data_IF_214713174029
#
_entry.id   IF_214713174029
#
_cell.length_a   1.000
_cell.length_b   1.000
_cell.length_c   1.000
_cell.angle_alpha   90.00
_cell.angle_beta   90.00
_cell.angle_gamma   90.00
#
_symmetry.space_group_name_H-M   'P 1'
#
loop_
_entity.id
_entity.type
_entity.pdbx_description
1 polymer ?
#
# COMPACT_ATOMS: atom_id res chain seq x y z
N UNK A 1 15.85 21.91 9.46
CA UNK A 1 15.28 22.99 8.67
C UNK A 1 14.37 23.73 9.19
N UNK A 2 13.84 23.97 9.95
CA UNK A 2 12.95 24.89 10.11
C UNK A 2 11.81 25.37 9.33
N UNK A 3 10.59 24.65 10.05
CA UNK A 3 9.96 25.40 9.03
C UNK A 3 9.51 26.86 9.32
N UNK A 4 9.75 27.92 8.30
CA UNK A 4 8.67 29.49 8.10
C UNK A 4 7.70 29.24 8.76
N UNK A 5 7.28 29.64 9.58
CA UNK A 5 6.14 29.87 10.49
C UNK A 5 4.51 29.92 9.40
N UNK A 6 4.96 30.33 8.44
CA UNK A 6 4.18 30.58 7.35
C UNK A 6 3.41 29.42 6.32
N UNK A 7 4.79 28.47 6.59
CA UNK A 7 4.37 27.19 5.99
C UNK A 7 3.17 26.84 6.26
N UNK A 8 3.27 26.42 8.22
CA UNK A 8 2.35 25.99 8.56
C UNK A 8 1.21 26.50 8.33
N UNK A 9 0.98 27.66 8.38
CA UNK A 9 -0.17 28.22 8.39
C UNK A 9 -0.56 28.53 7.23
N UNK A 10 -0.32 28.32 6.19
CA UNK A 10 -0.71 28.38 4.65
C UNK A 10 -1.30 26.73 4.50
N UNK A 11 -0.71 25.73 4.79
CA UNK A 11 -0.80 24.12 4.86
C UNK A 11 -2.44 23.72 5.56
N UNK A 12 -2.44 24.84 6.72
CA UNK A 12 -3.42 24.79 7.64
C UNK A 12 -4.95 25.54 7.08
N UNK A 13 -4.64 26.89 6.74
CA UNK A 13 -5.61 27.92 6.83
C UNK A 13 -6.15 27.42 5.35
N UNK A 14 -5.00 27.34 4.16
CA UNK A 14 -5.63 26.81 3.35
C UNK A 14 -6.41 25.39 2.52
N UNK A 15 -5.50 24.75 3.20
CA UNK A 15 -5.69 23.09 3.00
C UNK A 15 -6.40 22.44 3.96
N UNK A 16 -6.47 22.64 5.15
CA UNK A 16 -7.29 22.09 6.19
C UNK A 16 -6.44 20.92 6.91
N UNK A 17 -5.04 21.06 6.38
CA UNK A 17 -3.65 19.76 6.96
C UNK A 17 -2.80 20.97 8.18
N UNK A 18 -3.08 19.45 9.08
CA UNK A 18 -2.59 19.84 10.61
C UNK A 18 -1.50 19.37 10.56
N UNK A 19 -0.65 19.99 11.22
CA UNK A 19 1.00 18.78 11.70
C UNK A 19 0.70 18.07 12.70
N UNK A 20 0.87 16.74 11.99
CA UNK A 20 0.62 15.61 13.10
C UNK A 20 1.72 15.54 14.06
N UNK A 21 1.59 15.39 15.11
CA UNK A 21 2.74 15.09 16.14
C UNK A 21 2.44 13.98 17.01
N UNK A 22 1.76 13.49 16.79
CA UNK A 22 1.92 11.81 17.91
C UNK A 22 0.42 10.54 16.88
N UNK A 23 1.36 10.03 16.02
CA UNK A 23 0.55 9.17 15.16
C UNK A 23 1.30 8.16 14.45
N UNK A 24 0.95 6.82 13.53
CA UNK A 24 1.95 5.62 13.13
C UNK A 24 2.23 6.32 11.70
N UNK A 25 1.61 7.62 11.25
CA UNK A 25 1.89 8.40 10.31
C UNK A 25 3.38 8.61 10.47
N UNK A 26 3.72 9.46 11.31
CA UNK A 26 4.90 10.50 12.06
C UNK A 26 5.77 9.46 12.40
N UNK A 27 5.41 8.57 13.18
CA UNK A 27 6.38 7.14 13.53
C UNK A 27 7.19 6.60 11.73
N UNK A 28 6.33 6.41 11.45
CA UNK A 28 6.32 5.74 9.66
C UNK A 28 7.15 6.66 9.32
N UNK A 29 7.04 8.16 9.01
CA UNK A 29 8.20 9.01 8.41
C UNK A 29 9.39 9.27 9.35
N UNK A 30 9.39 9.23 10.47
CA UNK A 30 10.72 8.80 11.38
C UNK A 30 11.48 7.57 11.22
N UNK A 31 10.77 6.77 10.30
CA UNK A 31 11.27 5.06 10.21
C UNK A 31 12.02 5.12 9.16
N UNK A 32 11.15 5.63 7.86
CA UNK A 32 11.37 5.40 7.09
C UNK A 32 12.01 6.42 5.70
N UNK A 33 11.81 8.03 6.09
CA UNK A 33 11.77 8.99 5.48
C UNK A 33 13.93 9.31 5.38
N UNK A 34 14.13 8.83 3.75
CA UNK A 34 15.24 8.78 3.46
C UNK A 34 16.16 7.90 4.16
N UNK A 35 15.93 6.64 4.94
CA UNK A 35 16.09 5.45 5.27
C UNK A 35 16.17 4.21 4.58
N UNK A 36 16.88 3.49 4.57
CA UNK A 36 16.74 2.02 3.36
C UNK A 36 16.12 1.25 4.28
N UNK A 37 14.81 0.56 3.65
CA UNK A 37 13.71 -0.53 4.35
C UNK A 37 14.31 -1.44 4.74
N UNK A 38 14.69 -2.03 6.33
CA UNK A 38 15.24 -3.41 6.34
C UNK A 38 13.90 -4.48 6.20
N UNK A 39 14.46 -5.43 5.41
CA UNK A 39 13.10 -6.41 5.19
C UNK A 39 14.14 -7.52 5.79
N UNK A 40 13.16 -8.08 6.75
CA UNK A 40 12.96 -8.70 7.02
C UNK A 40 13.00 -10.77 6.65
N UNK A 41 13.30 -11.79 7.00
CA UNK A 41 13.53 -13.06 6.22
C UNK A 41 12.94 -13.77 7.41
N UNK A 42 12.09 -14.41 7.09
CA UNK A 42 11.67 -15.31 8.17
C UNK A 42 11.36 -16.70 7.59
N UNK A 43 11.72 -17.91 7.74
CA UNK A 43 11.73 -19.03 7.82
C UNK A 43 10.21 -19.56 8.73
N UNK A 44 9.02 -18.88 7.78
CA UNK A 44 7.75 -19.26 8.94
C UNK A 44 7.08 -20.64 8.00
N UNK A 45 7.92 -21.78 7.44
CA UNK A 45 7.62 -23.06 6.80
C UNK A 45 7.10 -24.25 8.25
N UNK A 46 7.76 -24.07 8.91
CA UNK A 46 7.31 -24.34 9.76
C UNK A 46 6.02 -24.58 10.57
N UNK A 47 5.77 -23.40 10.81
CA UNK A 47 4.04 -22.92 11.57
C UNK A 47 3.30 -23.33 10.22
N UNK A 48 3.71 -22.92 8.82
CA UNK A 48 2.89 -23.20 7.48
C UNK A 48 2.80 -24.63 7.47
N UNK A 49 3.68 -25.29 7.79
CA UNK A 49 3.91 -27.04 7.58
C UNK A 49 3.24 -27.22 8.46
N UNK A 50 2.84 -27.40 9.84
CA UNK A 50 2.24 -27.72 10.61
C UNK A 50 0.55 -27.11 11.03
N UNK A 51 0.20 -26.31 10.18
CA UNK A 51 -1.27 -25.69 9.88
C UNK A 51 -1.77 -26.46 8.78
N UNK A 52 -0.96 -26.59 7.92
CA UNK A 52 -0.85 -27.40 6.69
C UNK A 52 -1.13 -29.19 7.05
N UNK A 53 -0.14 -29.89 8.07
CA UNK A 53 -0.33 -30.83 8.18
C UNK A 53 -1.42 -31.46 9.33
N UNK A 54 -1.47 -30.14 10.31
CA UNK A 54 -2.53 -30.62 10.98
C UNK A 54 -3.39 -30.87 10.82
N UNK A 55 -3.96 -30.64 10.01
CA UNK A 55 -5.75 -30.40 8.73
C UNK A 55 -5.43 -31.64 7.77
N UNK A 56 -4.41 -32.57 7.75
CA UNK A 56 -4.53 -33.62 6.78
C UNK A 56 -5.21 -34.40 6.94
N UNK A 57 -6.05 -35.00 8.08
CA UNK A 57 -7.41 -35.67 7.96
C UNK A 57 -8.44 -34.69 7.87
N UNK A 58 -8.28 -33.68 7.23
CA UNK A 58 -9.71 -33.02 6.44
C UNK A 58 -9.64 -32.46 4.93
N UNK A 59 -7.78 -32.11 5.13
CA UNK A 59 -7.08 -31.14 4.15
C UNK A 59 -6.63 -32.30 2.98
N UNK A 60 -7.63 -32.71 2.31
CA UNK A 60 -7.29 -33.18 0.69
C UNK A 60 -6.90 -32.51 -0.14
N UNK A 61 -5.88 -32.78 -0.59
CA UNK A 61 -5.11 -31.69 -1.92
C UNK A 61 -4.87 -30.24 -2.12
N UNK A 62 -6.19 -30.02 -1.58
CA UNK A 62 -6.50 -28.55 -2.80
C UNK A 62 -5.69 -27.67 -1.93
N UNK A 63 -5.37 -27.54 -0.97
CA UNK A 63 -4.59 -26.46 -0.03
C UNK A 63 -2.82 -26.20 -0.63
N UNK A 64 -2.30 -27.81 -0.92
CA UNK A 64 -0.71 -27.47 -1.80
C UNK A 64 -0.82 -26.99 -3.42
N UNK A 65 -2.30 -27.81 -3.58
CA UNK A 65 -2.40 -27.29 -5.46
C UNK A 65 -2.70 -26.21 -5.33
N UNK A 66 -3.38 -25.42 -4.51
CA UNK A 66 -3.98 -24.10 -4.61
C UNK A 66 -2.32 -23.15 -4.36
N UNK A 67 -1.60 -23.66 -3.18
CA UNK A 67 -0.52 -23.34 -2.82
C UNK A 67 0.82 -23.01 -3.83
N UNK A 68 0.48 -23.93 -4.80
CA UNK A 68 1.19 -24.31 -6.73
C UNK A 68 0.57 -23.40 -7.24
N UNK A 69 -0.81 -23.46 -7.19
CA UNK A 69 -1.71 -22.02 -8.60
C UNK A 69 -1.05 -21.01 -8.30
N UNK A 70 -0.43 -20.47 -6.81
CA UNK A 70 -0.76 -18.92 -6.30
C UNK A 70 0.74 -18.59 -6.64
N UNK A 71 1.38 -19.86 -6.96
CA UNK A 71 2.98 -19.55 -6.83
C UNK A 71 3.32 -19.48 -5.71
N UNK A 72 2.88 -19.87 -4.64
CA UNK A 72 3.35 -20.10 -3.50
C UNK A 72 4.52 -20.88 -3.24
N UNK A 73 4.84 -22.09 -3.99
CA UNK A 73 4.88 -23.36 -4.18
C UNK A 73 5.72 -23.53 -5.37
N UNK A 74 6.68 -23.43 -5.82
CA UNK A 74 6.93 -24.18 -7.00
C UNK A 74 7.25 -25.37 -7.08
N UNK A 75 6.58 -25.97 -8.39
CA UNK A 75 6.56 -27.44 -8.60
C UNK A 75 7.71 -28.14 -8.50
N UNK A 76 8.98 -27.17 -8.56
CA UNK A 76 9.52 -28.14 -9.58
C UNK A 76 11.00 -28.35 -8.02
N UNK A 77 10.76 -27.04 -6.77
CA UNK A 77 11.54 -27.46 -6.14
C UNK A 77 11.64 -28.03 -5.02
N UNK A 78 12.56 -29.35 -4.21
CA UNK A 78 12.47 -30.64 -3.97
C UNK A 78 12.33 -30.38 -2.05
N UNK A 79 11.08 -29.55 -1.99
CA UNK A 79 10.36 -29.08 -0.16
C UNK A 79 11.12 -28.24 0.36
N UNK A 80 11.54 -27.13 -0.33
CA UNK A 80 12.12 -26.07 0.62
C UNK A 80 10.90 -25.39 0.04
N UNK A 81 10.29 -24.82 1.44
CA UNK A 81 9.56 -23.64 1.33
C UNK A 81 10.02 -22.54 0.81
N UNK A 82 9.67 -21.57 0.12
CA UNK A 82 10.19 -20.11 -0.05
C UNK A 82 10.18 -19.33 0.99
N UNK A 83 11.17 -18.61 1.48
CA UNK A 83 11.24 -17.49 2.89
C UNK A 83 10.47 -16.62 2.61
N UNK A 84 10.13 -16.11 3.69
CA UNK A 84 9.14 -15.18 3.21
C UNK A 84 9.50 -13.79 3.72
N UNK A 85 9.41 -12.56 3.35
CA UNK A 85 9.88 -11.46 3.42
C UNK A 85 9.12 -10.32 4.18
N UNK A 86 9.12 -9.72 5.12
CA UNK A 86 8.21 -8.48 5.62
C UNK A 86 8.86 -7.64 5.77
N UNK A 87 8.37 -6.19 5.73
CA UNK A 87 8.84 -5.27 6.42
C UNK A 87 7.74 -4.89 7.75
N UNK A 88 8.51 -4.61 8.52
CA UNK A 88 7.80 -3.78 10.32
C UNK A 88 7.28 -2.28 8.91
N UNK A 89 6.41 -2.22 10.35
CA UNK A 89 5.94 -1.06 9.56
C UNK A 89 5.10 -0.99 11.56
N UNK A 90 4.61 0.75 11.82
CA UNK A 90 4.27 1.35 13.11
C UNK A 90 2.57 1.60 12.57
N UNK A 91 2.67 0.99 11.36
CA UNK A 91 0.93 1.39 11.08
C UNK A 91 0.30 -0.06 11.69
N UNK A 92 0.43 -0.19 13.07
CA UNK A 92 0.11 -1.39 14.22
C UNK A 92 -1.95 -1.35 14.41
N UNK A 93 -2.27 -0.07 14.17
CA UNK A 93 -4.10 0.22 14.11
C UNK A 93 -4.57 0.10 12.76
N UNK A 94 -3.63 0.83 11.43
CA UNK A 94 -4.50 0.39 10.15
C UNK A 94 -3.86 -0.64 9.71
N UNK A 95 -3.35 -1.57 9.91
CA UNK A 95 -2.72 -3.00 9.73
C UNK A 95 -2.67 -4.19 10.66
N UNK A 96 -3.72 -3.75 11.45
CA UNK A 96 -4.16 -4.62 12.89
C UNK A 96 -4.12 -6.20 12.35
N UNK A 97 -4.69 -6.48 11.05
CA UNK A 97 -4.76 -8.20 10.66
C UNK A 97 -3.21 -8.68 11.24
N UNK A 98 -2.17 -8.09 10.63
CA UNK A 98 -1.23 -8.34 10.92
C UNK A 98 -0.14 -7.41 11.71
N UNK A 99 -0.16 -7.03 12.66
CA UNK A 99 0.53 -5.83 13.80
C UNK A 99 1.64 -5.25 12.61
N UNK A 100 0.86 -4.79 11.90
CA UNK A 100 2.36 -3.54 10.72
C UNK A 100 3.11 -4.25 10.35
N UNK A 101 2.91 -5.79 9.94
CA UNK A 101 3.88 -6.40 8.71
C UNK A 101 3.52 -5.97 7.62
N UNK A 102 4.03 -5.94 6.51
CA UNK A 102 3.59 -6.05 5.22
C UNK A 102 4.22 -7.01 4.32
N UNK A 103 4.34 -8.09 4.30
CA UNK A 103 4.77 -8.98 3.05
C UNK A 103 5.21 -8.82 2.05
N UNK A 104 6.60 -8.70 1.79
CA UNK A 104 6.67 -8.36 0.32
C UNK A 104 7.00 -9.48 -0.69
N UNK A 105 6.55 -8.92 -1.94
CA UNK A 105 6.31 -10.16 -2.96
C UNK A 105 7.24 -9.61 -3.90
N UNK A 106 7.14 -10.59 -4.98
CA UNK A 106 7.99 -9.81 -6.34
C UNK A 106 7.30 -9.16 -7.21
N UNK A 107 5.74 -9.32 -7.17
CA UNK A 107 4.37 -8.56 -7.48
C UNK A 107 5.02 -6.82 -6.86
N UNK A 108 4.96 -7.14 -5.50
CA UNK A 108 5.17 -5.51 -5.00
C UNK A 108 6.72 -4.86 -5.60
N UNK A 109 7.32 -5.54 -5.77
CA UNK A 109 8.38 -5.01 -6.32
C UNK A 109 8.42 -4.52 -7.94
N UNK A 110 7.72 -5.57 -8.82
CA UNK A 110 7.37 -5.68 -9.98
C UNK A 110 6.63 -3.90 -10.06
N UNK A 111 5.26 -4.03 -9.17
CA UNK A 111 4.36 -3.05 -9.09
C UNK A 111 5.10 -1.42 -8.83
N UNK A 112 5.60 -1.87 -8.11
CA UNK A 112 6.49 -0.32 -7.70
C UNK A 112 7.51 -0.06 -8.98
N UNK A 113 7.83 -0.54 -9.39
CA UNK A 113 9.14 -0.90 -10.08
C UNK A 113 8.76 -0.08 -11.74
N UNK A 114 7.68 -0.99 -11.89
CA UNK A 114 6.76 -0.16 -12.90
C UNK A 114 5.91 1.53 -13.08
N UNK A 115 5.62 1.75 -11.96
CA UNK A 115 4.92 2.53 -11.14
C UNK A 115 6.11 3.52 -11.01
N UNK A 116 7.26 3.26 -11.14
CA UNK A 116 8.32 4.21 -10.80
C UNK A 116 9.13 4.75 -12.08
N UNK A 117 9.17 3.28 -12.77
CA UNK A 117 9.74 3.62 -13.95
C UNK A 117 8.86 4.02 -15.16
N UNK A 118 8.18 4.25 -15.10
CA UNK A 118 7.28 5.00 -16.25
C UNK A 118 7.24 6.36 -16.56
N UNK A 119 7.76 7.16 -15.06
CA UNK A 119 8.26 8.22 -14.39
C UNK A 119 8.91 8.78 -15.31
N UNK A 120 10.17 7.98 -15.71
CA UNK A 120 11.39 8.70 -15.44
C UNK A 120 11.29 9.11 -17.48
N UNK A 121 10.10 8.80 -18.24
CA UNK A 121 10.27 9.24 -19.70
C UNK A 121 8.87 9.51 -19.97
N UNK A 122 7.88 9.45 -19.37
CA UNK A 122 6.58 10.62 -19.43
C UNK A 122 6.56 11.67 -18.69
N UNK A 123 6.97 12.90 -18.90
CA UNK A 123 6.96 14.53 -18.09
C UNK A 123 5.82 14.06 -17.50
N UNK A 124 6.50 13.81 -15.86
CA UNK A 124 5.43 14.03 -14.85
C UNK A 124 4.24 13.90 -14.59
N UNK A 125 3.34 13.65 -15.96
CA UNK A 125 1.84 13.39 -15.50
C UNK A 125 1.44 11.95 -15.89
N UNK A 126 1.26 11.17 -15.03
CA UNK A 126 0.60 9.61 -15.54
C UNK A 126 -0.20 8.85 -13.86
N UNK A 127 -1.04 8.34 -14.43
CA UNK A 127 -2.14 7.47 -13.67
C UNK A 127 -2.03 6.23 -13.75
N UNK A 128 -1.36 5.45 -12.87
CA UNK A 128 -1.29 4.31 -12.17
C UNK A 128 -2.63 3.73 -11.78
N UNK A 129 -3.01 2.67 -12.36
CA UNK A 129 -4.46 2.44 -11.94
C UNK A 129 -3.98 0.51 -11.49
N UNK A 130 -3.92 0.55 -10.07
CA UNK A 130 -4.10 -0.78 -9.50
C UNK A 130 -5.05 -1.06 -9.53
N UNK A 131 -5.94 -2.35 -9.81
CA UNK A 131 -7.03 -3.19 -10.03
C UNK A 131 -7.08 -4.46 -9.00
N UNK A 132 -8.23 -4.96 -8.34
CA UNK A 132 -7.96 -6.10 -7.57
C UNK A 132 -9.23 -6.61 -7.22
N UNK A 133 -9.52 -7.47 -6.39
CA UNK A 133 -10.64 -8.19 -6.35
C UNK A 133 -10.34 -7.75 -4.26
N UNK A 134 -11.35 -7.84 -4.03
CA UNK A 134 -11.43 -7.45 -2.34
C UNK A 134 -10.49 -8.85 -1.50
N UNK A 135 -9.57 -8.36 -0.50
CA UNK A 135 -8.94 -9.23 -0.07
C UNK A 135 -7.17 -9.55 -0.69
N UNK A 136 -7.04 -8.97 -2.21
CA UNK A 136 -5.96 -9.46 -2.33
C UNK A 136 -4.93 -8.34 -2.06
N UNK A 137 -4.90 -7.65 -1.01
CA UNK A 137 -3.85 -7.51 -0.37
C UNK A 137 -3.65 -5.50 -0.99
N UNK A 138 -4.21 -5.08 -1.69
CA UNK A 138 -4.32 -3.76 -1.85
C UNK A 138 -4.07 -2.48 -1.34
N UNK A 139 -4.35 -2.84 0.31
CA UNK A 139 -4.12 -1.97 1.47
C UNK A 139 -3.00 -1.76 1.97
N UNK A 140 -1.93 -2.95 1.75
CA UNK A 140 -0.83 -3.53 1.69
C UNK A 140 0.17 -2.90 1.16
N UNK A 141 -0.19 -3.25 -0.36
CA UNK A 141 0.47 -2.63 -1.57
C UNK A 141 0.44 -1.38 -1.70
N UNK A 142 -0.97 -0.32 -0.93
CA UNK A 142 -0.24 1.01 -0.96
C UNK A 142 0.50 1.36 0.49
N UNK A 143 0.44 0.40 1.58
CA UNK A 143 1.56 0.73 2.31
C UNK A 143 3.28 0.57 2.41
N UNK A 144 3.20 -0.56 1.06
CA UNK A 144 4.25 -0.76 1.32
C UNK A 144 4.87 0.14 0.40
N UNK A 145 4.21 0.77 -0.93
CA UNK A 145 4.70 1.86 -1.72
C UNK A 145 4.80 3.26 -0.95
N UNK A 146 4.04 3.22 -0.02
CA UNK A 146 4.41 4.55 0.78
C UNK A 146 5.34 4.62 1.12
N UNK A 147 5.76 3.33 2.18
CA UNK A 147 7.24 2.98 2.68
C UNK A 147 8.09 3.28 1.70
N UNK A 148 8.45 2.76 0.47
CA UNK A 148 9.65 3.14 -0.56
C UNK A 148 9.44 4.19 -0.87
N UNK A 149 8.25 5.28 -1.14
CA UNK A 149 7.83 6.41 -1.57
C UNK A 149 9.03 7.55 -0.30
N UNK A 150 8.77 7.14 0.95
CA UNK A 150 9.74 8.17 2.20
C UNK A 150 10.66 7.41 2.45
N UNK A 151 11.30 6.19 1.65
CA UNK A 151 12.55 5.57 1.58
C UNK A 151 13.78 6.69 0.35
N UNK A 152 12.84 7.03 -0.27
CA UNK A 152 13.34 7.73 -1.11
C UNK A 152 13.69 9.37 -0.97
N UNK A 153 12.46 9.71 -0.05
CA UNK A 153 12.94 11.06 0.51
C UNK A 153 11.54 12.19 -0.06
N UNK A 154 10.57 11.65 -0.77
CA UNK A 154 9.60 11.54 -1.85
C UNK A 154 8.57 12.07 -1.10
N UNK A 155 8.28 13.51 -1.23
CA UNK A 155 6.86 14.31 -1.15
C UNK A 155 6.19 13.36 -1.41
N UNK A 156 4.47 12.70 -0.36
CA UNK A 156 3.76 12.44 -0.64
C UNK A 156 2.29 12.30 -0.10
N UNK A 157 1.15 12.72 -0.94
CA UNK A 157 0.08 12.31 -0.45
C UNK A 157 -0.25 11.33 -0.23
N UNK A 158 -1.09 10.99 0.76
CA UNK A 158 -1.89 9.27 0.88
C UNK A 158 -3.21 9.89 1.65
N UNK A 159 -4.18 9.12 0.54
CA UNK A 159 -5.19 9.43 0.91
C UNK A 159 -5.78 7.97 1.23
N UNK A 160 -6.43 7.34 2.39
CA UNK A 160 -6.86 6.49 2.91
C UNK A 160 -7.96 6.69 4.24
N UNK A 161 -9.03 6.24 3.48
CA UNK A 161 -10.05 5.85 4.58
C UNK A 161 -10.97 7.81 5.13
N UNK A 162 -10.76 8.14 3.89
CA UNK A 162 -11.26 9.26 4.22
C UNK A 162 -10.69 11.02 4.94
N UNK A 163 -8.80 10.45 5.19
CA UNK A 163 -8.15 11.05 5.33
C UNK A 163 -7.36 11.43 4.79
N UNK A 164 -6.64 12.57 4.85
CA UNK A 164 -5.56 12.82 3.61
C UNK A 164 -3.96 12.97 4.95
N UNK A 165 -2.95 12.85 4.37
CA UNK A 165 -1.85 12.52 5.21
C UNK A 165 -1.09 12.95 3.80
N UNK A 166 -0.09 14.27 4.28
CA UNK A 166 0.91 14.96 3.65
C UNK A 166 1.88 14.37 3.95
N UNK A 167 2.90 13.81 3.41
CA UNK A 167 4.15 13.58 4.11
C UNK A 167 5.33 14.44 3.60
N UNK A 168 6.18 14.93 4.11
CA UNK A 168 7.35 15.92 3.35
C UNK A 168 8.73 16.20 4.17
N UNK A 169 9.54 16.75 3.76
CA UNK A 169 10.28 16.61 4.57
C UNK A 169 10.52 17.42 5.90
N UNK A 170 9.61 18.51 5.91
CA UNK A 170 9.37 19.39 7.64
C UNK A 170 8.91 18.39 7.92
N UNK A 171 8.03 17.10 8.01
CA UNK A 171 7.14 15.70 8.81
C UNK A 171 6.07 15.32 8.23
N UNK A 172 5.01 15.47 9.01
CA UNK A 172 3.64 14.89 8.43
C UNK A 172 2.66 16.18 8.90
N UNK A 173 1.26 16.47 7.76
CA UNK A 173 0.34 16.69 7.97
C UNK A 173 -1.00 15.86 7.51
N UNK A 174 -1.98 16.40 8.06
CA UNK A 174 -3.01 15.34 7.87
C UNK A 174 -4.73 16.25 8.10
N UNK A 175 -5.71 15.64 7.67
CA UNK A 175 -6.65 16.08 8.08
C UNK A 175 -7.75 15.47 7.10
N UNK A 176 -9.09 15.69 7.45
CA UNK A 176 -10.09 15.02 7.05
C UNK A 176 -10.88 15.79 6.42
N UNK A 177 -10.62 16.96 6.30
CA UNK A 177 -11.35 18.38 5.33
C UNK A 177 -10.42 18.73 4.29
N UNK A 178 -9.53 18.10 3.53
CA UNK A 178 -8.84 18.23 2.25
C UNK A 178 -9.42 18.83 1.38
N UNK A 179 -9.13 20.02 1.23
CA UNK A 179 -9.75 20.91 0.29
C UNK A 179 -8.50 21.28 -1.02
N UNK A 180 -8.43 20.89 -2.29
CA UNK A 180 -7.43 20.84 -3.27
C UNK A 180 -7.70 22.20 -3.65
N UNK A 181 -7.75 23.55 -2.82
CA UNK A 181 -8.19 24.66 -3.74
C UNK A 181 -7.49 25.37 -5.06
N UNK A 182 -7.77 25.60 -5.70
CA UNK A 182 -7.00 25.88 -6.87
C UNK A 182 -5.68 26.92 -6.27
N UNK A 183 -5.65 27.69 -5.98
CA UNK A 183 -4.64 28.01 -4.94
C UNK A 183 -3.49 26.99 -4.44
N UNK A 184 -3.89 25.79 -4.34
CA UNK A 184 -3.19 24.55 -3.48
C UNK A 184 -2.36 23.93 -4.19
N UNK A 185 -3.01 24.28 -5.76
CA UNK A 185 -1.98 23.98 -6.44
C UNK A 185 -0.38 24.96 -7.27
N UNK A 186 -0.41 25.89 -6.71
CA UNK A 186 0.49 26.86 -7.04
C UNK A 186 1.25 26.69 -5.82
N UNK A 187 1.22 26.49 -4.84
CA UNK A 187 1.81 25.79 -3.73
C UNK A 187 2.93 24.42 -3.93
N UNK A 188 2.25 23.56 -4.68
CA UNK A 188 3.33 22.34 -5.01
C UNK A 188 3.78 22.95 -6.35
N UNK A 189 3.38 23.57 -7.34
CA UNK A 189 4.34 24.30 -8.20
C UNK A 189 5.76 25.28 -8.01
N UNK A 190 5.20 25.87 -7.40
CA UNK A 190 6.62 26.54 -7.13
C UNK A 190 7.94 26.07 -6.41
N UNK A 191 7.69 24.83 -6.08
CA UNK A 191 8.75 23.65 -4.98
C UNK A 191 9.12 22.36 -6.06
N UNK A 192 8.87 22.39 -7.18
CA UNK A 192 9.72 21.65 -8.28
C UNK A 192 9.46 20.76 -7.88
N UNK A 193 8.98 19.71 -6.75
CA UNK A 193 8.58 18.70 -5.73
C UNK A 193 7.43 18.57 -5.88
N UNK A 194 6.58 17.96 -7.27
CA UNK A 194 5.28 17.66 -7.30
C UNK A 194 5.01 16.22 -6.50
N UNK A 195 4.38 16.15 -5.16
CA UNK A 195 3.53 15.16 -4.77
C UNK A 195 3.55 13.82 -5.18
N UNK A 196 3.87 13.12 -4.76
CA UNK A 196 3.36 11.69 -4.89
C UNK A 196 1.98 11.35 -4.76
N UNK A 197 1.22 11.02 -5.34
CA UNK A 197 -0.52 10.90 -4.23
C UNK A 197 -0.49 9.30 -4.77
N UNK A 198 -1.39 8.71 -3.41
CA UNK A 198 -1.42 7.25 -3.32
C UNK A 198 -2.52 7.41 -2.80
N UNK A 199 -3.60 6.74 -3.48
CA UNK A 199 -5.15 6.84 -2.86
C UNK A 199 -5.41 4.85 -2.80
N UNK A 200 -5.43 4.64 -0.85
CA UNK A 200 -6.51 3.36 -1.34
C UNK A 200 -7.94 3.43 -0.90
N UNK A 201 -8.42 3.30 -2.24
CA UNK A 201 -10.18 2.92 -2.18
C UNK A 201 -10.27 2.45 -1.52
N UNK A 202 -11.07 2.04 -0.50
CA UNK A 202 -11.30 1.04 0.28
C UNK A 202 -12.75 0.72 0.28
N UNK A 203 -14.07 1.43 -1.07
CA UNK A 203 -15.16 1.70 -0.94
C UNK A 203 -15.61 1.56 -2.24
N UNK A 204 -16.54 0.98 -3.07
CA UNK A 204 -17.13 1.69 -4.62
C UNK A 204 -17.79 2.89 -3.92
N UNK A 205 -17.99 3.54 -3.07
CA UNK A 205 -19.14 4.36 -2.55
C UNK A 205 -17.94 5.57 -2.71
N UNK A 206 -16.52 5.74 -2.50
CA UNK A 206 -16.04 6.65 -2.24
C UNK A 206 -16.34 8.44 -2.98
N UNK A 207 -16.24 9.00 -2.47
CA UNK A 207 -16.87 10.87 -2.38
C UNK A 207 -15.08 11.06 -2.96
N UNK A 208 -14.40 10.44 -2.79
CA UNK A 208 -12.84 10.13 -3.17
C UNK A 208 -12.73 10.38 -4.86
N UNK A 209 -13.90 9.86 -5.29
CA UNK A 209 -13.94 9.96 -7.01
C UNK A 209 -14.42 11.75 -6.99
N UNK A 210 -15.05 12.33 -6.61
CA UNK A 210 -15.51 13.69 -6.74
C UNK A 210 -14.43 14.81 -6.11
N UNK A 211 -13.79 14.25 -5.13
CA UNK A 211 -12.66 15.66 -4.35
C UNK A 211 -10.99 15.01 -5.16
N UNK A 212 -11.17 13.95 -5.70
CA UNK A 212 -9.59 13.82 -5.87
C UNK A 212 -10.05 14.06 -7.92
N UNK A 213 -11.36 14.07 -8.69
CA UNK A 213 -11.03 14.39 -9.67
C UNK A 213 -10.64 15.94 -10.13
N UNK A 214 -10.39 16.99 -9.90
CA UNK A 214 -9.56 17.98 -9.78
C UNK A 214 -8.25 17.96 -9.51
N UNK A 215 -7.75 17.09 -8.61
CA UNK A 215 -5.91 16.37 -8.66
C UNK A 215 -5.75 15.81 -10.03
N UNK A 216 -6.45 15.49 -10.28
CA UNK A 216 -5.83 14.56 -11.31
C UNK A 216 -5.61 15.10 -12.48
N UNK A 217 -6.18 16.20 -13.02
CA UNK A 217 -6.07 16.51 -13.73
C UNK A 217 -4.87 17.64 -14.05
N UNK A 218 -4.20 18.13 -13.09
CA UNK A 218 -3.57 18.90 -12.32
C UNK A 218 -2.23 18.60 -12.70
N UNK A 219 -1.90 17.17 -12.63
CA UNK A 219 -0.27 16.89 -13.05
C UNK A 219 0.00 16.20 -11.75
N UNK A 220 -0.16 15.94 -10.85
CA UNK A 220 0.02 14.53 -9.78
C UNK A 220 -0.18 13.40 -10.50
N UNK A 221 1.40 12.72 -10.13
CA UNK A 221 1.51 10.85 -10.10
C UNK A 221 0.43 10.35 -9.88
N UNK A 222 -0.47 9.61 -9.70
CA UNK A 222 -1.31 9.41 -9.02
C UNK A 222 -1.41 7.82 -9.37
N UNK A 223 -1.25 7.15 -7.79
CA UNK A 223 -1.32 5.17 -7.69
C UNK A 223 -3.17 5.26 -7.47
N UNK A 224 -3.92 5.01 -7.91
CA UNK A 224 -5.09 4.35 -7.39
C UNK A 224 -5.54 2.72 -7.77
N UNK A 225 -6.16 2.59 -6.44
CA UNK A 225 -6.33 0.76 -6.15
C UNK A 225 -7.63 0.78 -5.76
N UNK A 226 -8.27 0.72 -6.81
CA UNK A 226 -9.90 -0.02 -7.08
C UNK A 226 -9.89 -1.68 -6.94
N UNK A 227 -11.04 -1.82 -6.83
CA UNK A 227 -11.81 -3.21 -6.63
C UNK A 227 -12.46 -3.52 -8.08
N UNK A 228 -11.86 -4.70 -8.57
CA UNK A 228 -12.45 -5.04 -9.96
C UNK A 228 -13.49 -4.99 -10.42
N UNK A 229 -14.40 -4.73 -9.56
CA UNK A 229 -15.89 -5.41 -9.93
C UNK A 229 -16.82 -3.85 -10.84
N UNK A 230 -15.51 -2.31 -10.14
CA UNK A 230 -16.21 -1.10 -10.96
C UNK A 230 -15.43 -0.77 -12.26
N UNK A 231 -15.77 -1.52 -13.45
CA UNK A 231 -14.89 -0.86 -14.68
C UNK A 231 -16.39 -0.21 -15.27
N UNK A 232 -15.86 1.24 -14.85
CA UNK A 232 -16.28 2.31 -15.52
C UNK A 232 -15.16 2.59 -16.58
N UNK A 233 -15.66 2.71 -17.83
CA UNK A 233 -15.22 3.38 -19.18
C UNK A 233 -14.51 4.41 -19.39
N UNK A 234 -14.42 4.91 -18.42
CA UNK A 234 -13.75 6.53 -18.52
C UNK A 234 -12.25 6.92 -18.14
N UNK A 235 -11.38 6.00 -18.21
CA UNK A 235 -9.63 5.95 -18.06
C UNK A 235 -9.08 5.78 -19.69
N UNK A 236 -9.29 7.19 -20.01
CA UNK A 236 -8.38 7.05 -21.49
C UNK A 236 -6.84 7.28 -22.04
N UNK A 237 -6.31 7.47 -20.52
CA UNK A 237 -4.70 7.68 -20.76
C UNK A 237 -4.16 6.85 -19.39
N UNK A 238 -5.01 6.27 -18.47
CA UNK A 238 -4.00 5.73 -17.17
C UNK A 238 -3.41 4.37 -17.92
N UNK A 239 -2.73 3.43 -17.13
CA UNK A 239 -1.70 2.66 -17.49
C UNK A 239 -2.49 1.66 -16.07
N UNK A 240 -3.03 0.16 -16.48
CA UNK A 240 -3.72 -0.53 -15.45
C UNK A 240 -2.85 -1.75 -15.00
N UNK A 241 -2.63 -1.55 -14.07
CA UNK A 241 -1.93 -2.80 -14.00
C UNK A 241 -2.92 -3.83 -12.75
N UNK A 242 -3.16 -4.99 -13.09
CA UNK A 242 -3.82 -5.99 -12.32
C UNK A 242 -3.04 -6.55 -11.09
N UNK A 243 -3.32 -7.13 -10.38
CA UNK A 243 -2.67 -7.13 -8.38
C UNK A 243 -3.48 -9.04 -9.33
N UNK A 244 -3.13 -9.62 -9.51
CA UNK A 244 -3.09 -10.80 -10.05
C UNK A 244 -2.37 -11.69 -9.34
N UNK A 245 -3.09 -12.63 -8.18
CA UNK A 245 -3.10 -13.47 -7.53
C UNK A 245 -3.46 -14.77 -8.65
N UNK A 246 -2.67 -16.03 -9.35
CA UNK A 246 -2.95 -16.86 -10.22
C UNK A 246 -5.02 -16.37 -10.72
N UNK A 247 -4.53 -16.81 -11.44
CA UNK A 247 -6.27 -16.09 -12.49
C UNK A 247 -6.86 -17.50 -12.41
N UNK A 248 -7.49 -17.64 -11.31
CA UNK A 248 -8.95 -18.57 -10.46
C UNK A 248 -10.05 -18.45 -9.42
N UNK A 249 -10.92 -17.76 -9.83
CA UNK A 249 -12.43 -17.75 -9.37
C UNK A 249 -12.23 -17.67 -7.75
N UNK A 250 -11.76 -16.55 -6.77
CA UNK A 250 -11.58 -16.42 -5.64
C UNK A 250 -12.62 -15.70 -4.73
N UNK A 251 -13.72 -16.14 -4.96
CA UNK A 251 -15.17 -14.95 -4.61
C UNK A 251 -15.67 -16.23 -3.63
N UNK A 252 -15.35 -17.70 -3.37
CA UNK A 252 -16.32 -18.13 -2.20
C UNK A 252 -15.10 -19.87 -1.52
N UNK A 253 -14.09 -19.11 -1.67
CA UNK A 253 -13.32 -20.00 -1.21
C UNK A 253 -12.75 -20.10 0.16
N UNK A 254 -12.69 -21.29 1.18
CA UNK A 254 -12.46 -21.05 2.81
C UNK A 254 -11.13 -20.73 2.51
N UNK A 255 -10.07 -20.75 2.06
CA UNK A 255 -9.18 -20.81 1.81
C UNK A 255 -8.29 -18.98 1.68
N UNK A 256 -9.68 -18.52 0.89
CA UNK A 256 -8.83 -17.09 0.77
C UNK A 256 -8.80 -16.28 2.05
N UNK A 257 -9.85 -16.89 2.93
CA UNK A 257 -10.18 -16.46 4.04
C UNK A 257 -9.46 -17.08 5.36
N UNK A 258 -8.63 -18.35 4.54
CA UNK A 258 -7.66 -18.73 5.80
C UNK A 258 -6.03 -18.41 5.57
N UNK A 259 -5.97 -17.75 4.19
CA UNK A 259 -4.74 -17.52 3.71
C UNK A 259 -4.83 -15.71 4.90
N UNK A 260 -5.54 -15.51 4.05
CA UNK A 260 -5.70 -13.68 4.75
C UNK A 260 -5.89 -14.00 6.27
N UNK A 261 -6.94 -14.87 6.96
CA UNK A 261 -6.79 -14.49 8.25
C UNK A 261 -5.89 -15.66 8.89
N UNK A 262 -5.51 -16.74 8.06
CA UNK A 262 -4.23 -17.94 9.16
C UNK A 262 -2.90 -17.34 9.05
N UNK A 263 -2.68 -16.88 7.72
CA UNK A 263 -0.93 -16.44 7.37
C UNK A 263 -0.66 -15.47 8.62
N UNK A 264 -1.69 -14.43 8.61
CA UNK A 264 -1.59 -13.43 9.81
C UNK A 264 -2.12 -13.80 10.96
N UNK A 265 -2.90 -14.85 11.60
CA UNK A 265 -2.54 -15.45 12.86
C UNK A 265 -1.64 -15.99 12.99
N UNK A 266 -0.80 -16.33 11.95
CA UNK A 266 0.53 -17.18 12.75
C UNK A 266 1.31 -16.23 12.89
N UNK A 267 1.25 -15.03 12.18
CA UNK A 267 2.27 -13.98 13.08
C UNK A 267 1.87 -13.14 13.96
N UNK A 268 0.70 -13.93 14.54
CA UNK A 268 0.20 -13.12 15.90
C UNK A 268 0.75 -14.36 17.11
N UNK A 269 1.70 -15.29 16.99
CA UNK A 269 2.40 -16.35 17.28
C UNK A 269 3.72 -16.11 17.52
N UNK A 270 4.10 -14.58 17.05
CA UNK A 270 5.57 -14.17 17.47
C UNK A 270 5.60 -14.56 18.86
N UNK A 271 7.00 -15.27 19.42
CA UNK A 271 6.99 -15.27 20.98
C UNK A 271 6.72 -13.97 21.58
N UNK A 272 6.18 -13.70 22.62
CA UNK A 272 6.56 -12.77 23.31
C UNK A 272 7.49 -12.03 23.48
N UNK A 273 8.32 -10.98 23.87
CA UNK A 273 9.68 -10.63 24.33
C UNK A 273 9.62 -11.22 25.85
N UNK A 274 10.59 -11.65 25.90
CA UNK A 274 11.11 -12.16 27.58
C UNK A 274 11.07 -10.66 28.55
#
# INVERSE_FOLDING_TARGET
>A
MTLVPEDNDILRDAHGLHRDTDSEHLAAWSMFWGKEIEVEEQVLWTQWRDDLDGDAERAVNGLSDLACAVGVLDESDSGGWPPCRFIKTPWKTTLAATRGCIMTTEDYTRIDQSANGSLDHQRRRGTVTITGQSGCGRTYLAHYMLARALSRRQSTLFYCRGRVTFFHNLGVFSGSDFRPGYDGFRFWEMREDYPRLIVDVDRENDQSKLLMSGMLDDGFMTVRLHASRSHSRAYLESQELELSYGRLHWTSSPLATWYSRRCFRTAQMLPRPA
#
